data_IF_288711145726
#
_entry.id   IF_288711145726
#
_cell.length_a   1.000
_cell.length_b   1.000
_cell.length_c   1.000
_cell.angle_alpha   90.00
_cell.angle_beta   90.00
_cell.angle_gamma   90.00
#
_symmetry.space_group_name_H-M   'P 1'
#
loop_
_entity.id
_entity.type
_entity.pdbx_description
1 polymer ?
#
# COMPACT_ATOMS: atom_id res chain seq x y z
N UNK A 1 -9.31 -9.95 3.06
CA UNK A 1 -8.60 -8.49 3.98
C UNK A 1 -7.51 -9.13 4.10
N UNK A 2 -6.31 -8.22 3.88
CA UNK A 2 -4.88 -8.25 3.92
C UNK A 2 -4.24 -8.19 4.99
N UNK A 3 -3.18 -9.21 5.51
CA UNK A 3 -2.52 -9.28 6.61
C UNK A 3 -1.19 -8.37 6.76
N UNK A 4 -0.84 -8.10 8.00
CA UNK A 4 0.71 -7.50 8.03
C UNK A 4 1.51 -8.99 7.34
N UNK A 5 2.51 -8.11 6.48
CA UNK A 5 3.05 -9.29 6.04
C UNK A 5 2.77 -9.90 4.37
N UNK A 6 1.53 -9.70 4.25
CA UNK A 6 1.62 -9.71 3.06
C UNK A 6 1.96 -8.89 1.94
N UNK A 7 2.00 -9.60 0.54
CA UNK A 7 2.58 -8.75 -0.57
C UNK A 7 1.23 -8.15 -1.29
N UNK A 8 1.02 -7.13 -2.07
CA UNK A 8 -0.33 -6.77 -2.33
C UNK A 8 0.44 -5.83 -3.83
N UNK A 9 -0.56 -5.94 -4.69
CA UNK A 9 -0.20 -4.90 -5.97
C UNK A 9 -1.11 -3.96 -5.81
N UNK A 10 -0.44 -2.53 -5.48
CA UNK A 10 -0.99 -1.51 -5.41
C UNK A 10 -0.11 -0.21 -6.41
N UNK A 11 -1.64 0.65 -7.09
CA UNK A 11 -1.20 1.57 -7.89
C UNK A 11 -0.29 2.91 -7.54
N UNK A 12 0.97 2.84 -7.90
CA UNK A 12 2.02 3.75 -7.38
C UNK A 12 2.57 4.59 -8.49
N UNK A 13 2.99 5.87 -8.37
CA UNK A 13 2.47 6.61 -7.17
C UNK A 13 1.30 6.88 -7.00
N UNK A 14 0.60 7.18 -6.16
CA UNK A 14 -0.82 7.56 -5.99
C UNK A 14 -0.90 8.80 -6.10
N UNK A 15 -1.31 8.68 -7.35
CA UNK A 15 -1.78 10.88 -8.02
C UNK A 15 -3.55 10.46 -8.57
N UNK A 16 -3.52 11.47 -8.82
CA UNK A 16 -5.19 11.69 -9.50
C UNK A 16 -4.68 11.71 -10.91
N UNK A 17 -3.43 11.37 -11.68
CA UNK A 17 -3.38 11.28 -13.08
C UNK A 17 -3.01 9.82 -13.48
N UNK A 18 -3.89 9.53 -13.64
CA UNK A 18 -3.52 7.95 -13.33
C UNK A 18 -3.10 7.50 -14.72
N UNK A 19 -2.62 8.21 -15.78
CA UNK A 19 -1.39 7.95 -17.18
C UNK A 19 0.36 7.63 -16.58
N UNK A 20 0.18 7.71 -15.15
CA UNK A 20 1.55 7.99 -14.18
C UNK A 20 1.46 7.21 -13.34
N UNK A 21 0.08 6.46 -13.18
CA UNK A 21 0.62 5.52 -11.72
C UNK A 21 0.98 3.62 -12.72
N UNK A 22 1.71 3.18 -11.86
CA UNK A 22 2.04 1.85 -12.34
C UNK A 22 1.46 0.69 -11.19
N UNK A 23 1.10 -0.77 -11.76
CA UNK A 23 0.76 -1.41 -10.42
C UNK A 23 2.26 -2.10 -9.88
N UNK A 24 2.54 -1.65 -8.98
CA UNK A 24 3.88 -2.44 -8.06
C UNK A 24 3.59 -3.11 -6.69
N UNK A 25 4.16 -3.94 -6.12
CA UNK A 25 3.94 -4.69 -5.06
C UNK A 25 4.60 -3.82 -3.99
N UNK A 26 3.36 -3.98 -3.12
CA UNK A 26 4.25 -3.31 -1.91
C UNK A 26 3.26 -4.44 -0.58
N UNK A 27 4.53 -4.16 0.26
CA UNK A 27 4.34 -5.44 1.76
C UNK A 27 3.14 -4.28 2.47
N UNK A 28 2.08 -5.31 3.29
CA UNK A 28 1.35 -4.82 4.39
C UNK A 28 2.11 -4.47 5.32
N UNK A 29 2.32 -3.68 6.19
CA UNK A 29 3.02 -3.52 7.46
C UNK A 29 1.81 -3.12 8.68
N UNK A 30 0.57 -3.05 8.02
CA UNK A 30 -0.39 -3.04 9.23
C UNK A 30 -0.81 -3.89 9.55
N UNK A 31 -1.37 -4.01 10.98
CA UNK A 31 -2.26 -5.44 11.54
C UNK A 31 -3.46 -5.45 11.57
N UNK A 32 -3.93 -6.44 11.55
CA UNK A 32 -4.99 -6.74 11.37
C UNK A 32 -6.24 -5.87 12.54
N UNK A 33 -6.20 -5.51 13.23
CA UNK A 33 -6.56 -4.59 14.15
C UNK A 33 -7.12 -3.56 13.80
N UNK A 34 -6.09 -3.05 13.08
CA UNK A 34 -6.46 -1.70 12.41
C UNK A 34 -6.77 -1.30 11.23
N UNK A 35 -6.95 -2.33 10.44
CA UNK A 35 -6.82 -2.33 8.99
C UNK A 35 -8.42 -2.89 9.20
N UNK A 36 -9.17 -3.50 10.18
CA UNK A 36 -10.38 -3.72 10.42
C UNK A 36 -11.25 -2.04 10.98
N UNK A 37 -10.41 -1.64 11.61
CA UNK A 37 -10.80 0.21 12.16
C UNK A 37 -11.18 0.51 11.09
N UNK A 38 -10.31 0.99 10.71
CA UNK A 38 -10.12 1.96 9.42
C UNK A 38 -10.76 1.98 7.63
N UNK A 39 -10.85 0.56 7.59
CA UNK A 39 -10.54 -0.10 6.74
C UNK A 39 -9.44 0.45 5.29
N UNK A 40 -8.49 0.85 6.23
CA UNK A 40 -7.53 1.22 5.26
C UNK A 40 -6.30 0.19 5.78
N UNK A 41 -4.87 0.34 4.94
CA UNK A 41 -3.57 -0.84 5.07
C UNK A 41 -2.94 0.32 5.37
N UNK A 42 -1.83 0.08 6.20
CA UNK A 42 -0.47 1.18 5.91
C UNK A 42 0.31 0.11 5.19
N UNK A 43 0.84 0.13 3.93
CA UNK A 43 2.10 -0.61 2.97
C UNK A 43 3.71 0.27 2.91
N UNK A 44 4.06 -0.65 2.77
CA UNK A 44 5.54 -0.05 2.09
C UNK A 44 5.97 -0.29 0.54
N UNK A 45 5.72 0.55 -0.48
CA UNK A 45 5.80 0.24 -1.97
C UNK A 45 7.32 -0.12 -1.93
N UNK A 46 7.62 -1.21 -3.18
CA UNK A 46 9.24 -1.57 -3.22
C UNK A 46 9.24 -0.69 -3.94
N UNK A 47 10.01 0.27 -3.86
CA UNK A 47 10.42 0.98 -4.70
C UNK A 47 12.26 1.00 -4.88
N UNK A 48 12.89 0.42 -5.96
CA UNK A 48 14.25 0.19 -6.27
C UNK A 48 15.35 0.96 -5.96
N UNK A 49 14.66 2.39 -6.04
CA UNK A 49 15.58 3.33 -5.93
C UNK A 49 14.94 4.80 -4.00
N UNK A 50 13.99 4.23 -3.32
CA UNK A 50 14.02 4.55 -2.06
C UNK A 50 12.90 4.01 -1.66
N UNK A 51 13.63 2.94 -0.14
CA UNK A 51 12.32 2.04 0.22
C UNK A 51 11.85 2.67 1.41
N UNK A 52 12.02 3.79 2.06
CA UNK A 52 11.24 4.65 2.78
C UNK A 52 10.44 5.16 3.06
N UNK A 53 9.93 5.48 2.12
CA UNK A 53 8.37 5.76 2.39
C UNK A 53 7.15 4.75 2.61
N UNK A 54 6.89 4.42 3.97
CA UNK A 54 5.47 3.96 3.69
C UNK A 54 4.09 4.85 3.49
N UNK A 55 2.91 4.12 3.05
CA UNK A 55 1.89 5.39 2.64
C UNK A 55 0.80 4.24 3.16
N UNK A 56 -0.45 5.18 3.16
CA UNK A 56 -1.38 4.78 3.97
C UNK A 56 -2.43 4.58 2.47
N UNK A 57 -2.76 3.50 2.11
CA UNK A 57 -3.91 3.13 1.38
C UNK A 57 -5.09 2.77 1.88
N UNK A 58 -6.23 3.67 1.32
CA UNK A 58 -7.36 3.53 1.35
C UNK A 58 -7.57 2.30 0.46
N UNK A 59 -8.44 1.28 1.33
CA UNK A 59 -8.96 0.31 0.28
C UNK A 59 -10.80 0.00 0.72
N UNK A 60 -11.31 0.89 -0.48
CA UNK A 60 -12.98 0.68 -0.55
C UNK A 60 -13.58 -0.47 -0.81
#
# INVERSE_FOLDING_TARGET
>A
MYRQGDIIAVHYPLTDKPAKSKLRPALVVSNYTSNKLDSDLLVCPNHHQNPSVCILLLIE
#
